data_IF_132530830554
#
_entry.id   IF_132530830554
#
_cell.length_a   1.000
_cell.length_b   1.000
_cell.length_c   1.000
_cell.angle_alpha   90.00
_cell.angle_beta   90.00
_cell.angle_gamma   90.00
#
_symmetry.space_group_name_H-M   'P 1'
#
loop_
_entity.id
_entity.type
_entity.pdbx_description
1 polymer ?
#
# COMPACT_ATOMS: atom_id res chain seq x y z
N UNK A 1 9.28 -14.29 18.96
CA UNK A 1 8.36 -13.92 19.46
C UNK A 1 7.37 -15.52 19.24
N UNK A 2 7.25 -16.22 20.73
CA UNK A 2 6.36 -17.37 21.11
C UNK A 2 4.64 -17.27 20.28
N UNK A 3 4.44 -17.86 19.37
CA UNK A 3 3.22 -17.80 18.76
C UNK A 3 2.06 -18.24 19.66
N UNK A 4 2.45 -18.98 20.98
CA UNK A 4 1.30 -19.04 21.60
C UNK A 4 0.84 -18.07 22.48
N UNK A 5 1.97 -17.00 23.00
CA UNK A 5 1.52 -16.52 23.95
C UNK A 5 0.68 -15.25 24.04
N UNK A 6 0.43 -14.95 22.59
CA UNK A 6 -0.55 -13.66 22.40
C UNK A 6 -1.80 -14.29 22.07
N UNK A 7 -3.14 -13.38 22.13
CA UNK A 7 -4.37 -13.61 21.44
C UNK A 7 -4.68 -13.23 20.22
N UNK A 8 -4.02 -11.92 20.12
CA UNK A 8 -4.17 -10.81 18.90
C UNK A 8 -2.87 -10.41 18.47
N UNK A 9 -2.39 -10.51 17.31
CA UNK A 9 -1.36 -10.54 16.59
C UNK A 9 -1.39 -8.92 15.70
N UNK A 10 -2.02 -8.04 16.01
CA UNK A 10 -1.84 -7.24 15.15
C UNK A 10 -1.31 -6.22 15.27
N UNK A 11 -0.40 -6.18 16.36
CA UNK A 11 0.86 -5.37 17.04
C UNK A 11 1.96 -5.81 15.88
N UNK A 12 1.40 -7.04 15.34
CA UNK A 12 2.58 -7.15 14.00
C UNK A 12 2.45 -6.78 13.20
N UNK A 13 1.28 -6.36 13.09
CA UNK A 13 0.97 -5.88 11.44
C UNK A 13 1.16 -4.30 11.29
N UNK A 14 1.01 -3.60 12.53
CA UNK A 14 1.29 -2.11 12.25
C UNK A 14 2.65 -1.68 12.03
N UNK A 15 3.66 -2.03 11.98
CA UNK A 15 5.13 -1.63 11.49
C UNK A 15 5.23 -1.52 10.32
N UNK A 16 4.30 -3.42 9.71
CA UNK A 16 4.67 -3.21 8.55
C UNK A 16 4.02 -2.22 7.82
N UNK A 17 2.52 -2.42 8.22
CA UNK A 17 1.66 -1.24 7.23
C UNK A 17 2.42 0.37 7.08
N UNK A 18 2.57 0.59 8.19
CA UNK A 18 3.53 2.07 8.16
C UNK A 18 4.67 1.74 7.09
N UNK A 19 5.26 0.88 7.69
CA UNK A 19 6.79 1.12 6.50
C UNK A 19 6.27 0.84 4.88
N UNK A 20 5.06 -0.01 4.92
CA UNK A 20 4.38 -0.50 3.21
C UNK A 20 3.94 1.09 2.57
N UNK A 21 2.89 2.08 3.29
CA UNK A 21 2.42 3.38 3.59
C UNK A 21 3.86 4.35 2.94
N UNK A 22 4.75 3.98 3.67
CA UNK A 22 6.03 5.22 3.29
C UNK A 22 6.68 5.05 2.16
N UNK A 23 7.06 3.09 2.33
CA UNK A 23 7.61 3.15 1.31
C UNK A 23 7.00 3.03 -0.86
N UNK A 24 5.60 2.94 -0.24
CA UNK A 24 4.34 3.64 -1.70
C UNK A 24 4.49 5.09 -1.53
N UNK A 25 4.78 5.56 -1.07
CA UNK A 25 4.95 7.09 -0.87
C UNK A 25 6.06 7.55 -1.62
N UNK A 26 7.47 6.99 -1.26
CA UNK A 26 8.58 7.25 -1.90
C UNK A 26 8.49 6.83 -3.22
N UNK A 27 8.22 5.27 -3.38
CA UNK A 27 8.03 5.21 -5.03
C UNK A 27 7.42 5.71 -5.62
N UNK A 28 6.31 6.23 -5.34
CA UNK A 28 5.06 6.96 -6.25
C UNK A 28 5.48 8.75 -6.09
N UNK A 29 6.99 8.71 -5.30
CA UNK A 29 7.47 10.31 -5.71
C UNK A 29 8.67 10.10 -6.62
N UNK A 30 9.17 9.11 -6.64
CA UNK A 30 10.26 8.81 -7.26
C UNK A 30 10.10 8.42 -8.89
N UNK A 31 8.38 8.04 -8.84
CA UNK A 31 8.10 7.57 -10.44
C UNK A 31 6.93 9.17 -11.24
N UNK A 32 7.11 9.55 -10.02
CA UNK A 32 6.38 11.38 -10.65
C UNK A 32 4.68 10.91 -10.40
N UNK A 33 4.44 10.22 -9.78
CA UNK A 33 2.80 10.16 -9.55
C UNK A 33 2.55 10.90 -8.59
N UNK A 34 3.38 11.86 -7.38
CA UNK A 34 2.70 12.53 -6.35
C UNK A 34 3.89 13.33 -6.71
N UNK A 35 3.56 14.85 -6.22
CA UNK A 35 4.29 15.99 -6.12
C UNK A 35 5.12 15.86 -4.73
N UNK A 36 6.36 16.55 -5.00
CA UNK A 36 6.98 16.90 -3.64
C UNK A 36 6.72 17.43 -2.14
N UNK A 37 5.36 18.25 -2.93
CA UNK A 37 4.56 19.08 -1.67
C UNK A 37 3.37 17.80 -1.39
N UNK A 38 3.05 16.91 -2.24
CA UNK A 38 2.20 15.67 -1.91
C UNK A 38 2.88 14.94 -0.68
N UNK A 39 4.61 14.33 -1.11
CA UNK A 39 5.47 13.49 -0.27
C UNK A 39 5.42 14.58 1.09
N UNK A 40 5.67 15.65 1.33
CA UNK A 40 5.66 15.97 2.53
C UNK A 40 4.65 16.76 3.51
N UNK A 41 3.55 16.76 2.56
CA UNK A 41 2.34 17.14 3.64
C UNK A 41 1.72 15.66 4.68
N UNK A 42 1.42 16.72 5.78
CA UNK A 42 0.63 16.17 6.54
C UNK A 42 -0.63 15.60 6.03
N UNK A 43 -1.51 16.46 5.02
CA UNK A 43 -2.62 16.53 4.65
C UNK A 43 -2.52 15.56 3.66
N UNK A 44 -1.34 14.60 2.89
CA UNK A 44 -1.47 14.02 2.05
C UNK A 44 -2.54 12.68 2.56
N UNK A 45 -3.49 12.11 1.84
CA UNK A 45 -3.93 10.75 1.94
C UNK A 45 -3.93 9.61 0.68
N UNK A 46 -3.04 8.96 0.96
CA UNK A 46 -2.54 8.46 0.26
C UNK A 46 -3.91 6.85 -0.34
N UNK A 47 -4.24 6.50 0.43
CA UNK A 47 -5.62 5.64 0.42
C UNK A 47 -6.68 6.61 -0.32
N UNK A 48 -6.86 7.61 -0.57
CA UNK A 48 -7.92 8.10 -1.17
C UNK A 48 -7.15 8.18 -2.88
N UNK A 49 -5.67 8.60 -3.16
CA UNK A 49 -5.41 8.36 -4.53
C UNK A 49 -5.34 6.93 -5.22
N UNK A 50 -5.02 6.23 -3.97
CA UNK A 50 -4.91 4.45 -4.42
C UNK A 50 -5.95 3.79 -4.62
N UNK A 51 -7.12 4.52 -4.18
CA UNK A 51 -8.92 3.22 -4.31
C UNK A 51 -9.63 3.59 -5.63
N UNK A 52 -9.63 2.40 -6.31
CA UNK A 52 -10.29 2.22 -7.43
C UNK A 52 -11.38 2.94 -7.61
N UNK A 53 -12.48 3.69 -6.27
CA UNK A 53 -13.36 3.87 -5.97
C UNK A 53 -13.56 5.42 -6.71
N UNK A 54 -12.47 6.09 -6.37
CA UNK A 54 -12.25 7.48 -6.88
C UNK A 54 -11.67 7.68 -7.80
N UNK A 55 -11.61 6.76 -9.23
CA UNK A 55 -10.84 7.24 -10.24
C UNK A 55 -11.51 8.69 -10.91
N UNK A 56 -13.35 8.26 -10.82
CA UNK A 56 -13.98 9.26 -11.80
C UNK A 56 -13.58 10.78 -11.02
N UNK A 57 -13.36 10.89 -9.51
CA UNK A 57 -13.26 11.93 -8.96
C UNK A 57 -11.90 12.74 -9.09
N UNK A 58 -11.02 11.65 -9.26
CA UNK A 58 -10.03 12.35 -9.19
C UNK A 58 -8.64 12.24 -10.90
N UNK A 59 -9.40 11.30 -11.45
CA UNK A 59 -8.89 11.26 -12.70
C UNK A 59 -7.43 11.42 -12.72
N UNK A 60 -6.86 12.45 -13.70
CA UNK A 60 -5.58 12.50 -13.57
C UNK A 60 -4.60 11.53 -12.37
N UNK A 61 -5.38 12.50 -11.20
CA UNK A 61 -4.36 12.15 -10.09
C UNK A 61 -4.53 10.83 -9.30
N UNK A 62 -5.93 10.04 -9.92
CA UNK A 62 -5.39 8.83 -9.29
C UNK A 62 -4.23 8.17 -9.68
N UNK A 63 -3.80 7.33 -8.58
CA UNK A 63 -2.51 6.59 -8.60
C UNK A 63 -3.17 5.51 -8.75
N UNK A 64 -3.94 4.63 -8.90
CA UNK A 64 -4.43 3.56 -9.49
C UNK A 64 -4.40 3.16 -10.71
N UNK A 65 -4.99 4.03 -11.27
CA UNK A 65 -5.38 4.62 -12.77
C UNK A 65 -3.95 4.78 -13.33
N UNK A 66 -3.05 5.74 -12.87
CA UNK A 66 -1.60 5.71 -13.50
C UNK A 66 -0.89 4.49 -13.34
N UNK A 67 -1.25 3.96 -12.56
CA UNK A 67 -0.53 2.27 -12.09
C UNK A 67 -0.83 1.71 -13.11
N UNK A 68 -2.13 1.30 -13.10
CA UNK A 68 -3.15 0.64 -14.49
C UNK A 68 -2.37 0.83 -15.90
N UNK A 69 -2.49 2.16 -15.95
CA UNK A 69 -1.76 2.75 -17.19
C UNK A 69 -0.51 2.04 -17.92
N UNK A 70 -0.22 2.86 -16.93
CA UNK A 70 1.92 2.16 -16.96
C UNK A 70 2.28 0.90 -16.92
N UNK A 71 1.85 0.09 -15.94
CA UNK A 71 1.95 -1.14 -15.72
C UNK A 71 0.71 -2.14 -16.05
N UNK A 72 0.09 -2.65 -15.31
CA UNK A 72 -1.59 -3.50 -15.07
C UNK A 72 -2.50 -3.10 -14.13
N UNK A 73 -3.46 -3.72 -14.53
CA UNK A 73 -4.66 -3.13 -13.25
C UNK A 73 -4.57 -4.14 -12.09
N UNK A 74 -3.52 -5.31 -12.09
CA UNK A 74 -3.57 -6.69 -11.41
C UNK A 74 -2.51 -5.62 -10.41
N UNK A 75 -1.56 -5.43 -10.38
CA UNK A 75 -0.57 -4.69 -9.77
C UNK A 75 -1.02 -3.11 -9.41
N UNK A 76 -1.99 -2.80 -9.93
CA UNK A 76 -2.77 -1.60 -8.91
C UNK A 76 -3.76 -1.71 -8.30
N UNK A 77 -4.73 -3.59 -8.15
CA UNK A 77 -5.50 -3.90 -7.29
C UNK A 77 -4.37 -4.56 -6.23
N UNK A 78 -3.61 -4.81 -6.50
CA UNK A 78 -2.65 -6.04 -5.16
C UNK A 78 -2.31 -4.91 -4.30
N UNK A 79 -2.07 -3.65 -4.92
CA UNK A 79 -1.24 -2.40 -3.84
C UNK A 79 -2.58 -2.30 -3.28
N UNK A 80 -3.42 -1.85 -3.97
CA UNK A 80 -5.09 -1.13 -3.15
C UNK A 80 -5.31 -2.18 -2.24
N UNK A 81 -5.09 -3.54 -2.65
CA UNK A 81 -5.82 -4.31 -1.65
C UNK A 81 -4.99 -4.24 -0.23
N UNK A 82 -3.45 -4.58 -0.42
CA UNK A 82 -2.64 -4.81 0.40
C UNK A 82 -2.86 -3.31 1.56
N UNK A 83 -2.83 -2.43 0.91
CA UNK A 83 -3.18 -1.10 1.30
C UNK A 83 -4.44 -1.17 2.39
N UNK A 84 -5.49 -1.49 2.12
CA UNK A 84 -6.74 -1.67 2.97
C UNK A 84 -6.66 -2.88 3.52
N UNK A 85 -5.92 -3.84 3.60
CA UNK A 85 -5.95 -4.97 4.53
C UNK A 85 -4.86 -4.47 6.06
N UNK A 86 -4.17 -3.44 5.26
CA UNK A 86 -3.18 -3.15 6.77
C UNK A 86 -4.24 -2.13 7.20
N UNK A 87 -4.94 -1.53 7.09
CA UNK A 87 -5.42 -0.10 6.84
C UNK A 87 -6.20 -0.84 8.34
N UNK A 88 -7.16 -1.95 7.27
CA UNK A 88 -8.02 -2.66 8.26
C UNK A 88 -7.72 -3.19 9.90
N UNK A 89 -6.63 -3.76 9.52
CA UNK A 89 -5.89 -4.81 10.54
C UNK A 89 -5.36 -3.44 11.74
N UNK A 90 -5.06 -1.83 11.49
CA UNK A 90 -4.56 -1.26 12.20
C UNK A 90 -5.85 -0.84 13.26
N UNK A 91 -7.18 -0.53 12.40
CA UNK A 91 -8.26 -0.09 12.64
C UNK A 91 -8.43 -0.92 14.04
N UNK A 92 -8.84 -2.83 13.40
CA UNK A 92 -8.89 -3.72 13.78
C UNK A 92 -8.36 -3.98 15.34
N UNK A 93 -7.24 -3.22 16.14
CA UNK A 93 -6.38 -3.14 17.16
C UNK A 93 -6.97 -2.47 18.17
N UNK A 94 -8.16 -1.70 17.78
CA UNK A 94 -8.67 -0.77 18.96
C UNK A 94 -9.70 -2.29 19.68
N UNK A 95 -9.73 -1.36 20.91
CA UNK A 95 -10.75 -2.55 22.12
C UNK A 95 -12.22 -2.77 21.77
N UNK A 96 -13.01 -1.33 20.25
CA UNK A 96 -14.27 -1.81 20.17
C UNK A 96 -14.11 -2.65 18.82
N UNK A 97 -12.84 -3.05 18.47
CA UNK A 97 -13.03 -3.93 17.82
C UNK A 97 -13.22 -5.80 17.99
N UNK A 98 -13.70 -6.59 17.39
CA UNK A 98 -14.26 -7.99 17.58
C UNK A 98 -12.77 -8.87 16.88
N UNK A 99 -12.59 -8.98 15.90
CA UNK A 99 -11.54 -9.04 15.29
C UNK A 99 -10.25 -9.08 15.38
N UNK A 100 -9.72 -10.86 15.63
CA UNK A 100 -8.67 -10.98 16.21
C UNK A 100 -7.59 -11.51 15.27
N UNK A 101 -6.10 -10.82 14.79
CA UNK A 101 -5.25 -11.18 13.80
C UNK A 101 -4.34 -12.50 14.66
N UNK A 102 -4.71 -13.47 13.76
CA UNK A 102 -4.03 -14.52 14.09
C UNK A 102 -2.79 -14.89 13.53
N UNK A 103 -1.70 -15.48 14.33
CA UNK A 103 -0.48 -15.34 13.82
C UNK A 103 -0.06 -15.33 12.29
N UNK A 104 -1.21 -16.90 12.35
CA UNK A 104 -0.73 -17.05 10.64
C UNK A 104 -0.99 -15.67 9.70
N UNK A 105 -2.02 -15.39 10.38
CA UNK A 105 -2.69 -14.04 9.39
C UNK A 105 -1.52 -13.01 8.95
N UNK A 106 -0.95 -12.04 10.52
CA UNK A 106 0.00 -11.30 10.18
C UNK A 106 1.45 -11.83 9.83
N UNK A 107 1.64 -13.29 9.50
CA UNK A 107 2.70 -13.42 8.57
C UNK A 107 2.43 -13.65 7.18
N UNK A 108 0.72 -13.75 7.20
CA UNK A 108 0.65 -13.85 5.56
C UNK A 108 0.80 -12.32 4.76
N UNK A 109 0.33 -11.03 5.91
CA UNK A 109 0.25 -9.82 5.77
C UNK A 109 1.43 -9.14 5.31
N UNK A 110 2.27 -9.83 6.37
CA UNK A 110 3.38 -9.02 6.09
C UNK A 110 4.11 -9.74 4.86
N UNK A 111 4.20 -10.80 4.47
CA UNK A 111 4.90 -11.82 3.35
C UNK A 111 4.00 -10.72 2.11
N UNK A 112 2.87 -10.27 2.08
CA UNK A 112 2.03 -9.88 1.23
C UNK A 112 2.73 -8.46 0.96
N UNK A 113 2.95 -8.01 2.03
CA UNK A 113 3.57 -6.32 1.59
C UNK A 113 4.62 -6.20 1.08
N UNK A 114 6.05 -7.15 1.56
CA UNK A 114 6.84 -7.31 1.39
C UNK A 114 7.06 -7.89 -0.69
N UNK A 115 6.11 -8.98 -0.68
CA UNK A 115 5.93 -9.15 -2.01
C UNK A 115 5.79 -7.95 -3.03
N UNK A 116 4.66 -7.30 -2.29
CA UNK A 116 4.20 -6.62 -3.18
C UNK A 116 4.83 -5.21 -3.49
N UNK A 117 6.27 -4.66 -2.48
CA UNK A 117 6.75 -3.71 -2.54
C UNK A 117 7.71 -4.08 -3.61
N UNK A 118 8.33 -5.19 -3.74
CA UNK A 118 9.49 -5.72 -4.54
C UNK A 118 8.84 -5.42 -5.83
N UNK A 119 7.59 -6.13 -5.89
CA UNK A 119 7.00 -6.05 -7.53
C UNK A 119 6.55 -5.09 -8.00
N UNK A 120 6.36 -3.68 -7.13
CA UNK A 120 5.90 -2.84 -7.46
C UNK A 120 6.91 -1.84 -7.73
N UNK A 121 8.15 -2.61 -7.33
CA UNK A 121 9.35 -1.00 -7.41
C UNK A 121 9.90 -1.54 -8.80
N UNK A 122 9.67 -3.53 -9.19
CA UNK A 122 10.44 -3.30 -10.33
C UNK A 122 9.98 -2.91 -11.73
N UNK A 123 8.16 -3.13 -11.48
CA UNK A 123 7.29 -3.11 -12.41
C UNK A 123 7.26 -1.54 -12.98
N UNK A 124 7.21 -0.40 -11.85
CA UNK A 124 7.07 0.73 -11.70
C UNK A 124 8.32 1.64 -12.43
N UNK A 125 9.53 1.18 -11.99
CA UNK A 125 10.50 1.86 -12.00
C UNK A 125 11.39 1.42 -13.93
N UNK A 126 10.81 0.08 -13.96
CA UNK A 126 11.09 -0.32 -15.55
C UNK A 126 10.25 0.41 -16.35
N UNK A 127 8.97 0.51 -16.13
CA UNK A 127 7.95 0.93 -16.97
C UNK A 127 8.39 2.54 -16.95
N UNK A 128 8.72 3.20 -15.97
CA UNK A 128 9.06 4.63 -16.09
C UNK A 128 10.81 4.98 -16.73
N UNK A 129 11.46 4.64 -16.81
CA UNK A 129 12.74 4.08 -17.05
C UNK A 129 12.51 4.04 -19.27
N UNK A 130 11.72 3.11 -19.01
CA UNK A 130 11.32 2.54 -20.49
C UNK A 130 10.48 3.93 -21.29
N UNK A 131 9.69 4.57 -20.05
CA UNK A 131 9.24 5.85 -20.81
C UNK A 131 9.65 6.98 -21.07
N UNK A 132 11.46 7.13 -20.06
CA UNK A 132 12.47 8.21 -20.60
C UNK A 132 12.95 7.76 -21.80
N UNK A 133 13.10 6.73 -22.17
CA UNK A 133 13.85 6.24 -23.69
C UNK A 133 13.24 6.29 -24.80
N UNK A 134 11.81 6.71 -24.62
CA UNK A 134 11.16 6.59 -25.34
C UNK A 134 10.79 7.70 -26.52
#
# INVERSE_FOLDING_TARGET
>A
VQKERFKDYSFLVFPYAKAYEGYLKQLFLDVDYISHLDYISDHFRLGKYLSPHLIHRLKDRSIYEQIRRDSTEDLAREIWENWSKGRNQVFHYYPHNLHRVEFAEAEELQENFLRTMIKAYEMLHTAKQGGTHG
#
